data_IF_901601402907
#
_entry.id   IF_901601402907
#
_cell.length_a   1.000
_cell.length_b   1.000
_cell.length_c   1.000
_cell.angle_alpha   90.00
_cell.angle_beta   90.00
_cell.angle_gamma   90.00
#
_symmetry.space_group_name_H-M   'P 1'
#
loop_
_entity.id
_entity.type
_entity.pdbx_description
1 polymer ?
#
# COMPACT_ATOMS: atom_id res chain seq x y z
N UNK A 1 9.82 -9.85 -7.89
CA UNK A 1 9.29 -8.81 -8.57
C UNK A 1 8.02 -9.27 -9.14
N UNK A 2 7.12 -8.37 -8.59
CA UNK A 2 5.49 -9.15 -9.43
C UNK A 2 4.95 -7.51 -9.88
N UNK A 3 4.40 -8.53 -11.37
CA UNK A 3 4.31 -7.55 -12.38
C UNK A 3 2.56 -6.79 -11.79
N UNK A 4 2.09 -5.81 -11.63
CA UNK A 4 1.04 -5.33 -11.00
C UNK A 4 -0.15 -5.07 -12.36
N UNK A 5 0.55 -4.10 -13.15
CA UNK A 5 -0.65 -3.34 -13.99
C UNK A 5 0.20 -2.04 -14.89
N UNK A 6 -0.31 -1.74 -15.78
CA UNK A 6 0.33 -0.68 -17.07
C UNK A 6 -0.07 0.33 -15.77
N UNK A 7 1.32 1.15 -15.77
CA UNK A 7 1.09 2.58 -14.96
C UNK A 7 -0.14 3.12 -15.79
N UNK A 8 -0.58 3.39 -17.31
CA UNK A 8 -1.69 3.96 -17.75
C UNK A 8 -2.81 3.31 -17.33
N UNK A 9 -2.71 2.68 -16.36
CA UNK A 9 -3.93 1.76 -16.02
C UNK A 9 -4.34 1.67 -14.50
N UNK A 10 -3.68 2.29 -14.31
CA UNK A 10 -3.56 3.10 -12.28
C UNK A 10 -3.42 4.77 -12.41
N UNK A 11 -4.71 5.51 -12.70
CA UNK A 11 -4.81 6.47 -12.47
C UNK A 11 -4.40 7.27 -11.46
N UNK A 12 -4.12 8.57 -11.13
CA UNK A 12 -3.55 9.02 -10.03
C UNK A 12 -4.43 9.11 -8.94
N UNK A 13 -4.68 8.85 -8.03
CA UNK A 13 -5.62 9.13 -6.86
C UNK A 13 -6.71 7.39 -6.57
N UNK A 14 -6.12 6.50 -7.41
CA UNK A 14 -6.41 5.40 -7.51
C UNK A 14 -5.73 3.82 -6.95
N UNK A 15 -6.38 3.13 -6.29
CA UNK A 15 -5.35 1.61 -6.49
C UNK A 15 -5.77 0.77 -6.93
N UNK A 16 -4.62 -0.44 -6.69
CA UNK A 16 -4.79 -1.78 -6.72
C UNK A 16 -4.28 -2.84 -5.97
N UNK A 17 -5.53 -3.61 -5.80
CA UNK A 17 -4.68 -4.83 -4.80
C UNK A 17 -4.57 -6.19 -5.38
N UNK A 18 -3.79 -6.77 -5.06
CA UNK A 18 -3.00 -7.69 -6.09
C UNK A 18 -3.06 -9.28 -4.66
N UNK A 19 -3.71 -10.05 -5.00
CA UNK A 19 -3.22 -11.22 -4.33
C UNK A 19 -1.93 -11.44 -4.08
N UNK A 20 -1.20 -12.05 -3.01
CA UNK A 20 -0.04 -12.96 -2.55
C UNK A 20 -0.23 -13.33 -1.43
N UNK A 21 1.17 -13.68 -1.13
CA UNK A 21 0.44 -14.53 0.55
C UNK A 21 0.21 -13.61 1.28
N UNK A 22 0.50 -11.95 1.26
CA UNK A 22 -0.08 -11.39 1.83
C UNK A 22 -0.32 -10.16 1.04
N UNK A 23 -2.03 -10.06 0.75
CA UNK A 23 -2.33 -9.12 0.27
C UNK A 23 -1.68 -7.49 -0.05
N UNK A 24 -1.68 -7.48 -1.04
CA UNK A 24 -0.91 -5.76 -1.23
C UNK A 24 -1.72 -4.99 -1.61
N UNK A 25 -1.37 -3.34 -1.52
CA UNK A 25 -2.17 -2.42 -2.28
C UNK A 25 -1.44 -1.70 -2.58
N UNK A 26 -1.20 -0.87 -4.23
CA UNK A 26 -0.45 -0.55 -4.79
C UNK A 26 -1.60 0.97 -4.79
N UNK A 27 -0.88 2.47 -4.89
CA UNK A 27 -1.66 2.89 -4.69
C UNK A 27 -0.85 4.25 -5.78
N UNK A 28 -1.34 4.93 -6.38
CA UNK A 28 -1.17 6.54 -7.18
C UNK A 28 -1.41 7.78 -6.68
N UNK A 29 -0.93 8.10 -6.15
CA UNK A 29 -0.80 9.31 -5.32
C UNK A 29 -0.76 10.41 -6.27
N UNK A 30 -1.29 11.87 -6.15
CA UNK A 30 -1.73 12.76 -6.76
C UNK A 30 -0.36 14.09 -7.43
N UNK A 31 0.78 13.27 -6.90
CA UNK A 31 1.58 14.38 -6.60
C UNK A 31 2.67 12.84 -7.96
N UNK A 32 2.05 12.08 -8.63
CA UNK A 32 2.84 11.45 -9.59
C UNK A 32 3.51 10.15 -8.93
N UNK A 33 3.59 9.96 -7.07
CA UNK A 33 4.47 8.85 -6.93
C UNK A 33 3.90 7.70 -6.51
N UNK A 34 4.66 6.51 -6.56
CA UNK A 34 3.38 5.21 -6.36
C UNK A 34 3.98 4.28 -4.96
N UNK A 35 3.34 3.89 -4.58
CA UNK A 35 3.92 3.65 -3.22
C UNK A 35 2.81 2.05 -2.75
N UNK A 36 3.28 0.72 -2.04
CA UNK A 36 3.03 -0.30 -1.88
C UNK A 36 3.08 -0.50 -0.27
N UNK A 37 1.71 -1.39 0.19
CA UNK A 37 1.62 -1.57 1.44
C UNK A 37 1.12 -2.54 1.47
N UNK A 38 0.91 -3.57 2.70
CA UNK A 38 0.47 -4.47 3.00
C UNK A 38 -1.35 -3.92 2.64
N UNK A 39 -1.97 -4.80 2.38
CA UNK A 39 -3.56 -4.70 1.93
C UNK A 39 -4.26 -4.34 3.88
N UNK A 40 -3.93 -5.33 4.53
CA UNK A 40 -4.46 -5.51 5.61
C UNK A 40 -4.25 -4.46 6.60
N UNK A 41 -5.39 -4.29 7.32
CA UNK A 41 -4.62 -2.68 8.55
C UNK A 41 -4.28 -3.65 9.49
N UNK A 42 -3.72 -2.82 10.00
CA UNK A 42 -2.76 -3.56 11.20
C UNK A 42 -3.71 -3.58 12.43
N UNK A 43 -4.94 -2.88 12.18
CA UNK A 43 -5.10 -2.77 13.75
C UNK A 43 -7.30 -3.62 13.39
N UNK A 44 -7.53 -3.82 11.77
CA UNK A 44 -8.92 -4.27 12.01
C UNK A 44 -8.48 -5.12 10.75
N UNK A 45 -9.59 -6.18 10.23
CA UNK A 45 -9.61 -7.10 9.24
C UNK A 45 -10.23 -6.29 8.19
N UNK A 46 -9.45 -5.41 7.60
CA UNK A 46 -9.96 -4.50 6.74
C UNK A 46 -8.99 -4.34 5.71
N UNK A 47 -9.78 -4.09 4.17
CA UNK A 47 -8.47 -3.41 3.07
C UNK A 47 -8.35 -2.29 3.08
N UNK A 48 -7.17 -2.21 3.14
CA UNK A 48 -6.86 -0.29 2.90
C UNK A 48 -6.95 -0.32 1.46
N UNK A 49 -6.35 -0.91 0.46
CA UNK A 49 -7.18 -0.62 -1.08
C UNK A 49 -8.58 -0.19 -1.26
N UNK A 50 -9.47 0.04 -0.28
CA UNK A 50 -10.83 0.07 -0.17
C UNK A 50 -10.95 1.25 0.75
N UNK A 51 -9.92 1.96 1.23
CA UNK A 51 -10.20 2.91 2.07
C UNK A 51 -9.85 4.66 1.41
N UNK A 52 -9.75 5.36 2.07
CA UNK A 52 -9.98 7.19 1.92
C UNK A 52 -8.22 7.02 1.24
N UNK A 53 -7.67 7.52 0.65
CA UNK A 53 -6.65 8.09 -0.37
C UNK A 53 -6.42 9.54 -0.19
N UNK A 54 -5.94 10.20 0.39
CA UNK A 54 -6.20 11.73 0.76
C UNK A 54 -4.50 12.25 1.04
N UNK A 55 -3.64 12.52 -0.43
CA UNK A 55 -2.05 13.10 -0.71
C UNK A 55 -1.91 11.57 -0.44
N UNK A 56 -0.42 11.48 0.50
CA UNK A 56 0.14 10.02 0.70
C UNK A 56 -0.61 9.49 2.15
N UNK A 57 -1.76 9.96 2.96
CA UNK A 57 -2.39 8.99 3.41
C UNK A 57 -3.18 8.28 3.05
N UNK A 58 -3.33 6.78 4.00
CA UNK A 58 -4.67 6.14 3.24
C UNK A 58 -5.56 5.63 5.03
N UNK A 59 -6.84 5.97 4.64
CA UNK A 59 -7.48 6.06 5.63
C UNK A 59 -8.16 4.47 5.64
N UNK A 60 -8.33 3.60 7.28
CA UNK A 60 -9.10 2.49 6.76
C UNK A 60 -10.21 2.74 6.59
N UNK A 61 -10.95 1.82 5.51
CA UNK A 61 -12.83 1.85 5.88
C UNK A 61 -13.61 1.75 7.09
N UNK A 62 -12.72 1.34 8.02
CA UNK A 62 -13.31 1.25 9.30
C UNK A 62 -13.32 2.10 10.10
N UNK A 63 -12.50 3.41 9.29
CA UNK A 63 -12.55 4.67 10.11
C UNK A 63 -11.66 4.60 11.40
N UNK A 64 -10.75 3.29 11.74
CA UNK A 64 -10.11 3.20 12.53
C UNK A 64 -8.82 4.21 12.08
N UNK A 65 -8.30 4.08 11.62
CA UNK A 65 -6.79 5.11 11.19
C UNK A 65 -6.38 4.91 9.98
N UNK A 66 -5.57 5.70 10.21
CA UNK A 66 -4.80 6.30 8.67
C UNK A 66 -3.34 6.07 8.62
N UNK A 67 -2.72 5.85 7.69
CA UNK A 67 -1.49 5.64 7.51
C UNK A 67 -0.35 5.82 6.69
N UNK A 68 0.46 6.46 6.94
CA UNK A 68 1.35 7.23 5.59
C UNK A 68 1.74 5.91 4.88
N UNK A 69 1.72 6.48 3.49
CA UNK A 69 1.99 5.12 2.39
C UNK A 69 3.82 4.75 2.44
N UNK A 70 4.27 6.55 2.72
CA UNK A 70 5.66 6.57 2.45
C UNK A 70 6.28 5.78 3.63
N UNK A 71 5.70 5.60 5.22
CA UNK A 71 6.45 5.04 5.80
C UNK A 71 6.22 3.38 6.78
N UNK A 72 4.68 3.95 5.91
CA UNK A 72 3.56 2.41 6.57
C UNK A 72 3.44 2.95 8.23
N UNK A 73 3.39 3.82 8.60
CA UNK A 73 3.14 4.65 9.97
C UNK A 73 2.00 4.90 10.44
N UNK A 74 1.13 4.36 11.48
CA UNK A 74 -0.07 5.24 11.39
C UNK A 74 0.12 6.45 11.84
N UNK A 75 -1.12 7.01 11.60
CA UNK A 75 -0.97 8.66 11.52
C UNK A 75 -2.00 9.09 13.28
N UNK A 76 -2.43 8.34 13.64
CA UNK A 76 -3.74 8.32 14.70
C UNK A 76 -3.71 6.68 15.59
N UNK A 77 -4.36 6.60 16.88
CA UNK A 77 -4.87 5.96 17.39
C UNK A 77 -5.94 5.30 16.94
N UNK A 78 -6.74 4.01 16.93
CA UNK A 78 -5.84 2.84 18.09
C UNK A 78 -4.86 2.38 17.02
N UNK A 79 -4.73 2.26 15.82
CA UNK A 79 -3.33 1.82 14.89
C UNK A 79 -2.32 2.28 16.03
N UNK A 80 -1.16 1.41 15.98
CA UNK A 80 -0.36 1.52 16.95
C UNK A 80 1.16 1.32 15.96
N UNK A 81 0.29 -0.16 14.81
CA UNK A 81 1.48 -1.05 14.46
C UNK A 81 1.49 -0.19 12.90
N UNK A 82 2.96 -0.32 12.30
CA UNK A 82 3.32 0.00 11.08
C UNK A 82 2.64 -0.99 10.38
N UNK A 83 2.41 -0.72 9.08
CA UNK A 83 1.80 -1.63 8.07
C UNK A 83 3.26 -1.91 7.07
N UNK A 84 3.74 -2.57 6.51
CA UNK A 84 4.95 -3.22 5.75
C UNK A 84 4.93 -2.15 4.66
N UNK A 85 5.50 -1.78 3.95
CA UNK A 85 6.21 -1.16 3.06
C UNK A 85 7.08 -1.91 2.13
N UNK A 86 6.57 -1.82 0.63
CA UNK A 86 7.02 -2.55 -0.62
C UNK A 86 7.29 -1.67 -1.34
N UNK A 87 8.58 -2.03 -2.20
CA UNK A 87 9.26 -1.21 -3.11
C UNK A 87 8.88 -1.23 -4.52
N UNK A 88 8.30 0.04 -5.53
CA UNK A 88 7.71 0.37 -6.74
C UNK A 88 8.49 0.41 -7.35
N UNK A 89 8.99 -0.58 -8.47
CA UNK A 89 9.44 0.13 -9.90
C UNK A 89 8.49 0.22 -10.99
N UNK A 90 8.44 0.79 -12.10
CA UNK A 90 7.82 0.86 -13.53
C UNK A 90 9.16 0.64 -14.35
N UNK A 91 8.52 -0.09 -14.86
CA UNK A 91 9.79 -1.11 -16.41
C UNK A 91 8.96 -0.91 -17.29
N UNK A 92 9.18 -0.21 -18.27
CA UNK A 92 8.62 -0.27 -19.69
C UNK A 92 7.14 -0.34 -19.39
N UNK A 93 6.52 0.29 -18.71
CA UNK A 93 4.80 0.99 -18.83
C UNK A 93 4.63 0.51 -17.72
N UNK A 94 5.18 -0.67 -17.07
CA UNK A 94 4.51 -1.91 -16.36
C UNK A 94 4.96 -1.45 -15.01
N UNK A 95 4.19 -1.55 -14.02
CA UNK A 95 3.76 -1.41 -12.28
C UNK A 95 4.06 -2.94 -11.96
N UNK A 96 5.74 -2.80 -11.32
CA UNK A 96 6.22 -3.71 -10.57
C UNK A 96 6.32 -3.50 -9.06
N UNK A 97 6.07 -5.22 -8.20
CA UNK A 97 6.24 -4.61 -6.51
C UNK A 97 7.59 -5.79 -6.61
N UNK A 98 8.25 -5.08 -5.42
CA UNK A 98 9.11 -5.91 -5.23
C UNK A 98 8.89 -5.78 -3.25
N UNK A 99 8.50 -6.69 -3.12
CA UNK A 99 7.91 -7.71 -1.89
C UNK A 99 9.49 -7.27 -0.51
N UNK A 100 8.81 -6.92 0.84
CA UNK A 100 9.71 -6.90 1.39
C UNK A 100 9.77 -7.56 2.11
N UNK A 101 11.39 -8.41 2.51
CA UNK A 101 11.61 -9.61 3.51
C UNK A 101 10.73 -9.74 4.21
N UNK A 102 10.06 -10.89 4.46
CA UNK A 102 9.33 -11.16 5.86
C UNK A 102 10.64 -10.81 6.75
N UNK A 103 9.89 -10.63 8.14
CA UNK A 103 11.06 -10.01 9.50
C UNK A 103 11.75 -11.34 9.73
N UNK A 104 10.84 -12.24 10.10
CA UNK A 104 11.71 -13.34 10.60
C UNK A 104 12.86 -13.96 9.55
N UNK A 105 12.68 -13.59 7.98
CA UNK A 105 13.60 -13.92 7.23
C UNK A 105 14.88 -13.30 6.91
N UNK A 106 14.50 -12.09 7.21
CA UNK A 106 15.38 -11.10 6.87
C UNK A 106 16.47 -11.07 8.53
N UNK A 107 16.45 -11.55 9.26
CA UNK A 107 17.06 -11.45 10.67
C UNK A 107 18.34 -12.66 10.42
#
# INVERSE_FOLDING_TARGET
>A
MIPVCRLEDLPKGESVRIETTRPVAVFHTDDGELHAIDDTCTHQDASLSEGWLEGCLIECPLHAASFDLRTGMPTCLPARRAVRTHRVTVDDGVIHVHLAAEEGTAA
#
